data_IF_992980419256
#
_entry.id   IF_992980419256
#
_cell.length_a   1.000
_cell.length_b   1.000
_cell.length_c   1.000
_cell.angle_alpha   90.00
_cell.angle_beta   90.00
_cell.angle_gamma   90.00
#
_symmetry.space_group_name_H-M   'P 1'
#
loop_
_entity.id
_entity.type
_entity.pdbx_description
1 polymer ?
#
# COMPACT_ATOMS: atom_id res chain seq x y z
N UNK A 1 -0.58 -74.95 -3.36
CA UNK A 1 -2.12 -74.78 -3.88
C UNK A 1 -2.65 -74.19 -2.51
N UNK A 2 -3.12 -74.58 -0.91
CA UNK A 2 -3.50 -73.75 -0.03
C UNK A 2 -2.96 -72.92 0.87
N UNK A 3 -1.56 -73.07 0.94
CA UNK A 3 -0.71 -71.96 1.08
C UNK A 3 -0.64 -70.99 0.40
N UNK A 4 -0.16 -70.68 -1.19
CA UNK A 4 -0.41 -70.13 -2.23
C UNK A 4 -1.79 -69.17 -1.92
N UNK A 5 -2.84 -69.56 -1.72
CA UNK A 5 -3.94 -69.21 -1.94
C UNK A 5 -4.11 -68.15 -0.36
N UNK A 6 -3.30 -68.69 0.43
CA UNK A 6 -3.62 -67.86 1.76
C UNK A 6 -2.57 -66.64 1.69
N UNK A 7 -1.36 -66.93 0.82
CA UNK A 7 -0.52 -65.89 0.81
C UNK A 7 -0.97 -64.65 -0.06
N UNK A 8 -2.16 -65.29 -1.40
CA UNK A 8 -2.32 -64.16 -2.24
C UNK A 8 -3.88 -63.46 -1.65
N UNK A 9 -4.58 -64.31 -0.71
CA UNK A 9 -5.42 -63.76 0.63
C UNK A 9 -5.09 -62.30 1.25
N UNK A 10 -4.01 -62.74 1.75
CA UNK A 10 -3.04 -62.11 2.87
C UNK A 10 -2.98 -60.69 2.15
N UNK A 11 -2.24 -60.75 0.71
CA UNK A 11 -1.79 -59.59 -0.45
C UNK A 11 -2.62 -58.73 -0.17
N UNK A 12 -4.18 -59.75 -1.02
CA UNK A 12 -5.53 -58.50 -1.17
C UNK A 12 -6.22 -58.05 0.18
N UNK A 13 -6.09 -58.35 1.36
CA UNK A 13 -6.45 -58.02 2.73
C UNK A 13 -5.03 -56.62 2.55
N UNK A 14 -4.01 -56.45 2.39
CA UNK A 14 -3.06 -55.66 2.92
C UNK A 14 -3.37 -54.24 1.80
N UNK A 15 -3.73 -55.26 0.53
CA UNK A 15 -4.15 -54.05 -0.37
C UNK A 15 -5.62 -53.61 0.05
N UNK A 16 -6.23 -53.98 0.30
CA UNK A 16 -7.79 -53.65 0.89
C UNK A 16 -7.60 -52.53 1.86
N UNK A 17 -6.84 -52.96 2.81
CA UNK A 17 -6.54 -51.88 4.10
C UNK A 17 -5.53 -50.91 3.53
N UNK A 18 -4.90 -50.51 2.34
CA UNK A 18 -3.92 -49.60 2.03
C UNK A 18 -4.95 -48.69 1.46
N UNK A 19 -6.07 -49.39 0.50
CA UNK A 19 -6.77 -48.73 -0.19
C UNK A 19 -7.90 -47.89 0.56
N UNK A 20 -8.25 -48.70 1.82
CA UNK A 20 -9.23 -48.21 2.46
C UNK A 20 -8.24 -46.93 3.00
N UNK A 21 -7.13 -46.65 3.15
CA UNK A 21 -6.58 -45.66 3.83
C UNK A 21 -6.62 -44.63 3.09
N UNK A 22 -6.30 -44.45 1.59
CA UNK A 22 -5.73 -43.74 1.16
C UNK A 22 -7.75 -43.06 0.49
N UNK A 23 -8.41 -43.97 0.32
CA UNK A 23 -9.65 -43.48 0.48
C UNK A 23 -10.41 -42.52 1.55
N UNK A 24 -9.59 -42.72 2.65
CA UNK A 24 -10.40 -42.26 4.18
C UNK A 24 -9.00 -40.63 3.71
N UNK A 25 -7.69 -40.51 3.48
CA UNK A 25 -7.31 -39.68 3.45
C UNK A 25 -7.44 -38.02 2.34
N UNK A 26 -7.79 -39.02 0.97
CA UNK A 26 -8.78 -38.34 0.19
C UNK A 26 -10.35 -37.53 0.28
N UNK A 27 -10.74 -38.44 1.15
CA UNK A 27 -12.08 -37.33 1.76
C UNK A 27 -12.15 -36.60 2.78
N UNK A 28 -11.27 -36.58 3.83
CA UNK A 28 -10.55 -35.71 4.37
C UNK A 28 -9.83 -34.81 3.86
N UNK A 29 -8.98 -34.51 2.64
CA UNK A 29 -8.30 -33.78 2.00
C UNK A 29 -9.63 -33.01 1.03
N UNK A 30 -10.69 -33.80 0.68
CA UNK A 30 -11.45 -32.82 0.00
C UNK A 30 -12.16 -32.16 0.69
N UNK A 31 -12.87 -32.78 2.09
CA UNK A 31 -13.68 -31.67 2.64
C UNK A 31 -12.51 -30.35 3.18
N UNK A 32 -11.26 -30.50 3.42
CA UNK A 32 -10.53 -29.37 4.11
C UNK A 32 -10.24 -28.62 2.76
N UNK A 33 -10.25 -28.92 1.75
CA UNK A 33 -10.14 -27.87 0.66
C UNK A 33 -11.70 -27.59 0.32
N UNK A 34 -12.68 -28.07 0.49
CA UNK A 34 -14.31 -27.30 0.33
C UNK A 34 -14.08 -26.36 1.12
N UNK A 35 -13.89 -26.72 2.78
CA UNK A 35 -13.53 -25.70 3.91
C UNK A 35 -13.10 -24.48 3.50
N UNK A 36 -11.93 -24.95 3.16
CA UNK A 36 -10.37 -23.57 2.57
C UNK A 36 -11.34 -22.63 1.57
N UNK A 37 -11.88 -23.33 0.69
CA UNK A 37 -12.41 -22.95 -0.68
C UNK A 37 -13.61 -21.88 0.16
N UNK A 38 -14.58 -22.36 1.28
CA UNK A 38 -15.72 -21.04 1.14
C UNK A 38 -14.93 -20.31 2.12
N UNK A 39 -14.24 -20.41 3.24
CA UNK A 39 -13.19 -19.38 3.88
C UNK A 39 -12.76 -18.09 2.99
N UNK A 40 -11.93 -19.19 2.03
CA UNK A 40 -11.47 -18.13 1.10
C UNK A 40 -12.74 -17.13 0.21
N UNK A 41 -13.51 -17.73 0.22
CA UNK A 41 -15.10 -16.56 -0.39
C UNK A 41 -15.03 -15.70 0.36
N UNK A 42 -15.02 -16.56 1.56
CA UNK A 42 -15.90 -15.30 2.52
C UNK A 42 -14.83 -13.89 3.19
N UNK A 43 -13.39 -14.01 2.67
CA UNK A 43 -12.25 -13.64 2.92
C UNK A 43 -12.28 -12.17 2.01
N UNK A 44 -12.57 -13.66 0.94
CA UNK A 44 -12.23 -12.02 -0.40
C UNK A 44 -13.61 -11.30 -0.34
N UNK A 45 -14.71 -11.73 0.15
CA UNK A 45 -15.78 -11.07 -0.29
C UNK A 45 -15.68 -9.74 0.64
N UNK A 46 -15.78 -10.02 2.24
CA UNK A 46 -15.06 -8.98 2.96
C UNK A 46 -14.19 -8.16 2.75
N UNK A 47 -12.97 -8.05 2.23
CA UNK A 47 -11.91 -7.43 1.37
C UNK A 47 -12.92 -6.43 0.36
N UNK A 48 -12.81 -6.88 -0.04
CA UNK A 48 -13.73 -6.21 -1.24
C UNK A 48 -15.63 -5.33 -0.81
N UNK A 49 -16.12 -5.76 -0.24
CA UNK A 49 -17.27 -4.73 0.27
C UNK A 49 -16.41 -4.02 1.39
N UNK A 50 -15.28 -4.26 1.85
CA UNK A 50 -14.63 -2.93 2.54
C UNK A 50 -14.11 -1.99 1.90
N UNK A 51 -13.42 -2.34 1.22
CA UNK A 51 -12.82 -1.44 -0.11
C UNK A 51 -14.71 -0.66 -0.95
N UNK A 52 -15.11 -1.26 -1.36
CA UNK A 52 -16.85 -0.69 -1.59
C UNK A 52 -17.16 0.48 -0.66
N UNK A 53 -17.20 -0.14 0.82
CA UNK A 53 -17.76 0.44 2.02
C UNK A 53 -17.38 2.33 1.82
N UNK A 54 -15.53 1.69 2.22
CA UNK A 54 -14.56 3.46 1.79
C UNK A 54 -14.98 4.01 0.29
N UNK A 55 -15.29 3.14 -0.61
CA UNK A 55 -15.05 4.60 -1.81
C UNK A 55 -16.85 5.25 -1.42
N UNK A 56 -17.91 3.84 -1.38
CA UNK A 56 -19.29 4.70 -0.85
C UNK A 56 -19.19 6.22 0.29
N UNK A 57 -18.36 5.85 1.14
CA UNK A 57 -18.37 6.88 2.12
C UNK A 57 -17.81 8.36 2.12
N UNK A 58 -16.29 7.81 0.95
CA UNK A 58 -15.58 8.72 0.04
C UNK A 58 -16.86 9.97 -0.31
N UNK A 59 -17.17 9.17 -1.67
CA UNK A 59 -18.02 9.42 -2.58
C UNK A 59 -19.07 10.42 -1.31
N UNK A 60 -20.00 10.03 -0.74
CA UNK A 60 -20.58 10.45 0.07
C UNK A 60 -20.36 11.75 0.45
N UNK A 61 -19.18 12.34 1.49
CA UNK A 61 -18.15 13.17 2.06
C UNK A 61 -17.90 14.21 0.89
N UNK A 62 -17.42 13.68 -0.37
CA UNK A 62 -17.44 14.96 -0.96
C UNK A 62 -18.31 15.51 -1.80
N UNK A 63 -19.66 15.09 -2.14
CA UNK A 63 -21.26 15.37 -2.63
C UNK A 63 -21.55 16.39 -1.41
N UNK A 64 -21.66 15.91 0.15
CA UNK A 64 -22.11 16.76 1.43
C UNK A 64 -21.06 17.93 1.46
N UNK A 65 -19.79 18.11 1.28
CA UNK A 65 -19.29 19.09 1.30
C UNK A 65 -19.06 20.20 -0.26
N UNK A 66 -19.41 19.45 -1.21
CA UNK A 66 -19.91 20.06 -2.66
C UNK A 66 -21.57 21.13 -2.14
N UNK A 67 -22.43 20.41 -1.67
CA UNK A 67 -23.42 21.38 -1.25
C UNK A 67 -23.43 21.81 -0.35
N UNK A 68 -22.66 21.74 0.38
CA UNK A 68 -22.51 22.81 1.71
C UNK A 68 -21.90 23.96 0.81
N UNK A 69 -20.93 24.04 -0.50
CA UNK A 69 -19.86 25.14 -0.27
C UNK A 69 -21.07 25.80 -1.42
N UNK A 70 -21.86 25.15 -2.41
CA UNK A 70 -22.62 25.44 -2.81
C UNK A 70 -23.78 26.50 -2.38
N UNK A 71 -24.53 26.25 -0.90
CA UNK A 71 -25.47 26.63 -0.45
C UNK A 71 -24.92 28.33 0.65
N UNK A 72 -23.42 27.79 0.69
CA UNK A 72 -22.85 28.97 1.33
C UNK A 72 -23.01 30.14 0.01
N UNK A 73 -22.37 29.72 -0.76
CA UNK A 73 -22.40 30.29 -2.06
C UNK A 73 -23.69 31.43 -2.43
N UNK A 74 -24.60 30.37 -2.50
CA UNK A 74 -25.70 30.98 -3.20
C UNK A 74 -26.57 32.13 -1.91
N UNK A 75 -26.33 31.80 -1.02
CA UNK A 75 -26.87 32.48 0.25
C UNK A 75 -26.18 33.66 0.57
N UNK A 76 -24.73 33.67 0.09
CA UNK A 76 -24.10 34.95 -0.27
C UNK A 76 -25.14 35.73 -1.31
N UNK A 77 -24.55 35.34 -2.46
CA UNK A 77 -25.53 35.93 -3.64
C UNK A 77 -26.93 36.60 -3.64
N UNK A 78 -27.13 35.70 -2.84
CA UNK A 78 -28.88 35.84 -2.53
C UNK A 78 -29.06 37.52 -1.67
N UNK A 79 -28.05 37.24 -0.54
CA UNK A 79 -28.27 38.36 0.33
C UNK A 79 -27.54 39.83 -0.09
N UNK A 80 -26.32 39.59 -1.04
CA UNK A 80 -26.08 40.82 -2.64
C UNK A 80 -27.08 41.13 -2.70
N UNK A 81 -27.94 40.22 -3.54
CA UNK A 81 -29.29 40.74 -4.23
C UNK A 81 -29.99 41.56 -3.56
N UNK A 82 -30.59 40.55 -2.23
CA UNK A 82 -31.03 41.67 -1.88
C UNK A 82 -30.66 43.06 -1.38
N UNK A 83 -29.81 43.20 -0.76
CA UNK A 83 -28.82 44.50 -0.61
C UNK A 83 -28.87 45.19 -1.68
N UNK A 84 -28.55 45.00 -2.80
CA UNK A 84 -28.42 45.77 -3.99
C UNK A 84 -29.91 46.42 -4.50
N UNK A 85 -30.78 45.55 -4.45
CA UNK A 85 -32.29 45.59 -5.03
C UNK A 85 -32.86 46.39 -3.98
N UNK A 86 -32.60 46.58 -2.75
CA UNK A 86 -32.30 47.66 -2.01
C UNK A 86 -32.20 49.27 -2.21
N UNK A 87 -30.80 49.16 -2.61
CA UNK A 87 -29.79 49.99 -2.64
C UNK A 87 -30.96 50.95 -3.86
N UNK A 88 -30.70 50.10 -5.09
CA UNK A 88 -31.41 50.32 -6.69
C UNK A 88 -32.69 51.30 -6.15
N UNK A 89 -33.59 50.81 -5.37
CA UNK A 89 -34.60 51.49 -4.93
C UNK A 89 -34.96 52.29 -4.67
N UNK A 90 -33.56 53.03 -3.38
CA UNK A 90 -33.24 54.04 -2.82
C UNK A 90 -32.71 55.03 -3.82
N UNK A 91 -32.15 54.85 -4.64
CA UNK A 91 -31.56 55.24 -5.45
C UNK A 91 -32.40 55.56 -6.59
N UNK A 92 -33.28 55.04 -7.36
CA UNK A 92 -34.10 55.02 -8.26
C UNK A 92 -35.97 56.21 -7.47
N UNK A 93 -35.67 56.37 -6.30
CA UNK A 93 -36.56 57.25 -5.68
C UNK A 93 -35.88 58.54 -5.58
N UNK A 94 -34.57 58.59 -5.25
CA UNK A 94 -34.26 59.81 -5.38
C UNK A 94 -33.92 60.36 -6.55
N UNK A 95 -33.55 59.44 -7.34
CA UNK A 95 -33.72 60.09 -9.12
C UNK A 95 -34.92 60.75 -9.43
N UNK A 96 -36.02 60.13 -9.04
CA UNK A 96 -37.30 60.18 -9.25
C UNK A 96 -38.18 61.88 -8.46
N UNK A 97 -37.56 61.69 -7.31
CA UNK A 97 -37.96 63.12 -6.79
C UNK A 97 -37.21 64.32 -7.16
N UNK A 98 -35.91 63.93 -7.83
CA UNK A 98 -34.91 65.27 -8.72
C UNK A 98 -36.08 65.50 -9.94
N UNK A 99 -36.00 64.20 -10.82
CA UNK A 99 -36.87 65.11 -12.17
C UNK A 99 -38.04 65.30 -11.55
N UNK A 100 -39.08 65.20 -10.49
CA UNK A 100 -40.43 65.54 -10.51
C UNK A 100 -40.24 67.01 -10.00
N UNK A 101 -38.94 67.45 -9.36
CA UNK A 101 -38.67 69.34 -9.18
C UNK A 101 -38.26 69.70 -10.17
N UNK A 102 -37.57 69.24 -11.11
CA UNK A 102 -36.73 69.46 -12.36
C UNK A 102 -37.40 69.64 -13.56
N UNK A 103 -38.81 69.63 -13.45
CA UNK A 103 -40.09 69.31 -14.16
C UNK A 103 -41.21 70.60 -13.37
N UNK A 104 -40.94 70.83 -12.47
CA UNK A 104 -42.09 71.76 -11.80
C UNK A 104 -41.27 73.50 -12.93
N UNK A 105 -42.62 73.75 -13.02
CA UNK A 105 -43.04 75.49 -14.21
C UNK A 105 -42.77 76.19 -12.88
N UNK A 106 -43.21 76.46 -11.97
CA UNK A 106 -43.84 77.64 -11.18
C UNK A 106 -42.37 78.08 -10.03
N UNK A 107 -41.63 78.84 -10.51
CA UNK A 107 -40.35 79.57 -9.90
C UNK A 107 -40.49 79.70 -8.47
N UNK A 108 -41.76 79.88 -7.63
CA UNK A 108 -41.49 80.66 -6.25
C UNK A 108 -42.16 78.88 -6.00
N UNK A 109 -42.82 77.62 -6.35
CA UNK A 109 -42.65 76.47 -5.71
C UNK A 109 -41.14 75.50 -6.04
N UNK A 110 -40.79 76.06 -6.91
CA UNK A 110 -39.45 75.45 -6.72
C UNK A 110 -38.53 75.77 -5.84
N UNK A 111 -38.81 76.96 -5.71
CA UNK A 111 -37.56 77.61 -5.17
C UNK A 111 -38.22 77.16 -3.61
N UNK A 112 -38.89 77.17 -2.89
CA UNK A 112 -39.45 76.75 -1.34
C UNK A 112 -39.42 75.26 -1.61
N UNK A 113 -39.26 74.33 -2.32
CA UNK A 113 -39.16 72.94 -2.54
C UNK A 113 -37.82 72.48 -2.29
N UNK A 114 -36.75 73.59 -3.23
CA UNK A 114 -35.36 73.37 -2.69
C UNK A 114 -34.68 73.04 -1.32
N UNK A 115 -35.33 73.85 -0.38
CA UNK A 115 -34.82 73.40 1.09
C UNK A 115 -34.93 72.32 2.03
N UNK A 116 -36.05 72.00 1.28
CA UNK A 116 -36.20 70.27 1.61
C UNK A 116 -35.67 69.67 1.03
N UNK A 117 -35.18 69.53 0.28
CA UNK A 117 -34.52 68.46 -1.20
C UNK A 117 -33.19 67.32 -0.58
N UNK A 118 -32.32 68.42 0.25
CA UNK A 118 -31.25 67.97 1.01
C UNK A 118 -32.01 66.88 2.25
N UNK A 119 -32.76 67.24 2.80
CA UNK A 119 -33.23 65.85 3.85
C UNK A 119 -33.79 65.14 3.00
N UNK A 120 -34.77 65.31 1.92
CA UNK A 120 -35.29 63.98 1.09
C UNK A 120 -34.42 62.90 0.50
N UNK A 121 -33.21 63.59 0.03
CA UNK A 121 -32.40 63.13 -0.89
C UNK A 121 -31.31 61.96 0.22
N UNK A 122 -31.20 62.76 1.55
CA UNK A 122 -29.94 61.94 2.61
C UNK A 122 -30.33 60.28 2.40
N UNK A 123 -29.37 59.31 2.70
CA UNK A 123 -29.04 58.34 2.66
C UNK A 123 -29.93 57.26 1.07
N UNK A 124 -29.82 58.46 -0.24
CA UNK A 124 -30.57 57.73 -1.57
C UNK A 124 -29.53 57.66 -2.25
N UNK A 125 -28.43 57.94 -2.30
CA UNK A 125 -27.02 58.06 -2.35
C UNK A 125 -26.15 56.72 -2.09
N UNK A 126 -25.77 56.08 -3.05
CA UNK A 126 -25.33 54.27 -2.80
C UNK A 126 -23.57 54.44 -3.14
N UNK A 127 -23.03 54.19 -3.10
CA UNK A 127 -21.43 53.66 -4.02
C UNK A 127 -21.92 52.46 -4.17
N UNK A 128 -20.88 51.86 -5.69
CA UNK A 128 -20.95 50.11 -5.61
C UNK A 128 -19.99 49.96 -5.70
N UNK A 129 -20.10 48.64 -4.72
CA UNK A 129 -18.46 48.08 -4.24
C UNK A 129 -18.69 46.30 -4.27
N UNK A 130 -19.21 45.93 -5.39
CA UNK A 130 -19.35 44.72 -5.47
C UNK A 130 -17.94 44.09 -5.76
N UNK A 131 -18.08 42.73 -4.91
CA UNK A 131 -16.86 42.10 -5.17
C UNK A 131 -17.85 40.82 -5.55
N UNK A 132 -17.20 39.95 -6.94
CA UNK A 132 -17.34 39.06 -7.41
C UNK A 132 -16.07 37.78 -6.82
N UNK A 133 -16.92 36.96 -6.73
CA UNK A 133 -15.83 35.95 -5.93
C UNK A 133 -16.71 34.84 -6.51
N UNK A 134 -15.63 33.95 -7.42
CA UNK A 134 -16.00 33.00 -8.20
C UNK A 134 -16.59 31.50 -6.91
N UNK A 135 -17.14 30.62 -7.57
CA UNK A 135 -17.25 29.45 -6.88
C UNK A 135 -16.51 28.85 -7.23
N UNK A 136 -15.79 28.10 -6.47
CA UNK A 136 -14.60 27.00 -6.07
C UNK A 136 -14.41 25.91 -6.74
N UNK A 137 -15.07 25.89 -7.99
CA UNK A 137 -14.99 24.84 -8.95
C UNK A 137 -13.57 23.98 -8.78
N UNK A 138 -12.54 24.49 -8.61
CA UNK A 138 -10.85 24.20 -8.82
C UNK A 138 -10.63 23.33 -7.62
N UNK A 139 -10.95 23.04 -7.18
CA UNK A 139 -11.41 22.50 -5.72
C UNK A 139 -12.14 20.80 -5.26
N UNK A 140 -12.99 20.60 -6.94
CA UNK A 140 -13.29 19.64 -7.17
C UNK A 140 -13.62 18.95 -8.67
N UNK A 141 -11.74 19.39 -9.30
CA UNK A 141 -11.72 19.01 -10.78
C UNK A 141 -10.35 18.68 -10.37
N UNK A 142 -9.84 18.54 -9.51
CA UNK A 142 -8.54 17.56 -9.06
C UNK A 142 -8.18 16.67 -9.76
N UNK A 143 -7.69 15.76 -9.87
CA UNK A 143 -6.84 14.49 -10.02
C UNK A 143 -7.88 12.97 -9.56
N UNK A 144 -8.96 13.17 -9.68
CA UNK A 144 -10.20 12.61 -8.35
C UNK A 144 -9.85 11.28 -7.98
N UNK A 145 -9.38 10.51 -8.96
CA UNK A 145 -9.28 9.00 -9.44
C UNK A 145 -7.77 8.83 -8.50
N UNK A 146 -7.00 9.86 -8.60
CA UNK A 146 -5.63 9.62 -7.62
C UNK A 146 -5.83 10.25 -6.31
N UNK A 147 -6.88 10.85 -5.51
CA UNK A 147 -7.12 11.91 -4.85
C UNK A 147 -7.65 10.60 -4.04
N UNK A 148 -8.85 10.06 -4.64
CA UNK A 148 -9.74 8.67 -3.92
C UNK A 148 -7.97 7.34 -3.68
N UNK A 149 -7.31 7.30 -4.36
CA UNK A 149 -6.57 6.07 -4.89
C UNK A 149 -5.16 6.32 -3.49
N UNK A 150 -5.31 7.64 -3.23
CA UNK A 150 -4.48 7.75 -2.04
C UNK A 150 -5.10 8.00 -0.73
N UNK A 151 -6.60 7.85 -0.37
CA UNK A 151 -7.46 8.01 0.64
C UNK A 151 -7.37 6.17 0.64
N UNK A 152 -7.35 5.92 0.04
CA UNK A 152 -7.87 4.47 0.08
C UNK A 152 -6.50 3.18 1.00
N UNK A 153 -5.03 3.95 0.37
CA UNK A 153 -3.90 3.67 1.16
C UNK A 153 -3.67 3.62 2.35
N UNK A 154 -4.74 4.66 3.39
CA UNK A 154 -4.90 5.11 4.27
C UNK A 154 -5.35 3.79 5.41
N UNK A 155 -5.97 3.39 4.91
CA UNK A 155 -7.26 2.00 5.32
C UNK A 155 -6.96 0.74 4.81
N UNK A 156 -5.77 0.62 3.46
CA UNK A 156 -5.36 -0.71 3.05
C UNK A 156 -4.46 -1.35 4.02
N UNK A 157 -4.55 -2.49 4.46
CA UNK A 157 -3.47 -3.20 5.72
C UNK A 157 -3.56 -4.52 5.24
N UNK A 158 -2.26 -5.22 5.03
CA UNK A 158 -0.93 -4.43 5.36
C UNK A 158 -0.37 -3.33 4.16
N UNK A 159 0.35 -2.66 3.85
CA UNK A 159 0.81 -1.89 2.99
C UNK A 159 2.23 -2.39 3.33
N UNK A 160 3.07 -2.15 2.19
CA UNK A 160 4.26 -2.70 2.30
C UNK A 160 5.24 -1.66 3.60
N UNK A 161 6.10 -2.24 4.27
CA UNK A 161 6.60 -2.03 5.69
C UNK A 161 7.54 -1.19 5.04
N UNK A 162 7.84 -0.14 5.75
CA UNK A 162 9.05 0.83 5.77
C UNK A 162 10.54 -0.36 6.37
N UNK A 163 10.81 -0.96 5.94
CA UNK A 163 12.12 -2.02 6.68
C UNK A 163 13.00 -0.87 6.65
N UNK A 164 14.27 -1.18 7.73
CA UNK A 164 16.03 -1.55 7.06
C UNK A 164 16.30 -2.31 7.84
N UNK A 165 17.61 -2.36 6.87
CA UNK A 165 18.66 -3.23 7.42
C UNK A 165 19.57 -3.01 8.52
N UNK A 166 20.22 -4.20 9.47
CA UNK A 166 20.74 -4.02 10.31
C UNK A 166 22.22 -4.05 9.93
N UNK A 167 23.24 -2.39 9.97
CA UNK A 167 24.79 -2.96 9.52
C UNK A 167 25.53 -3.89 10.78
N UNK A 168 24.99 -3.98 11.80
CA UNK A 168 25.27 -4.77 12.84
C UNK A 168 25.73 -6.31 12.67
N UNK A 169 24.88 -7.17 11.78
CA UNK A 169 24.59 -8.01 10.88
C UNK A 169 24.93 -8.61 10.06
N UNK A 170 25.51 -7.18 9.18
CA UNK A 170 26.14 -7.17 7.71
C UNK A 170 26.97 -7.99 7.40
N UNK A 171 27.29 -8.64 6.65
CA UNK A 171 28.61 -9.07 6.36
C UNK A 171 29.59 -8.43 5.70
N UNK A 172 30.95 -8.65 6.29
CA UNK A 172 32.27 -7.20 6.02
C UNK A 172 32.12 -6.44 4.42
N UNK A 173 31.70 -7.72 3.44
CA UNK A 173 31.96 -7.36 1.97
C UNK A 173 30.23 -6.51 1.67
N UNK A 174 29.42 -6.39 2.41
CA UNK A 174 28.20 -5.58 2.30
C UNK A 174 27.78 -4.32 2.50
N UNK A 175 27.82 -3.76 1.18
CA UNK A 175 27.44 -1.81 1.44
C UNK A 175 26.48 -1.44 1.71
N UNK A 176 25.97 -0.72 2.75
CA UNK A 176 24.45 -0.20 2.83
C UNK A 176 24.28 1.02 2.12
N UNK A 177 23.52 1.44 2.09
CA UNK A 177 22.78 3.10 1.70
C UNK A 177 23.20 3.62 2.91
N UNK A 178 23.20 4.91 3.38
CA UNK A 178 23.03 5.74 5.04
C UNK A 178 21.44 5.36 5.37
N UNK A 179 20.62 5.79 4.35
CA UNK A 179 19.17 5.00 5.15
C UNK A 179 19.15 3.69 5.09
N UNK A 180 19.73 2.77 4.89
CA UNK A 180 19.72 1.41 5.45
C UNK A 180 18.76 0.61 4.73
N UNK A 181 18.15 0.91 3.02
CA UNK A 181 17.16 0.73 2.55
C UNK A 181 17.86 -0.26 1.33
N UNK A 182 18.99 0.29 1.21
CA UNK A 182 19.71 -0.68 0.13
C UNK A 182 20.84 -1.55 0.46
N UNK A 183 21.05 -2.58 -0.50
CA UNK A 183 22.48 -3.24 0.20
C UNK A 183 22.75 -3.85 -1.16
N UNK A 184 24.24 -3.78 -1.54
CA UNK A 184 25.16 -4.42 -2.75
C UNK A 184 26.26 -5.28 -2.17
N UNK A 185 26.88 -5.92 -2.56
CA UNK A 185 28.11 -6.47 -2.56
C UNK A 185 29.17 -5.61 -3.17
N UNK A 186 30.25 -5.29 -2.42
CA UNK A 186 31.11 -4.10 -2.30
C UNK A 186 32.45 -4.56 -2.82
N UNK A 187 33.00 -4.30 -3.61
CA UNK A 187 34.35 -4.27 -4.63
C UNK A 187 35.75 -4.68 -3.66
N UNK A 188 36.33 -5.81 -4.38
CA UNK A 188 37.72 -6.56 -3.58
C UNK A 188 37.86 -6.61 -2.35
N UNK A 189 37.74 -5.68 -1.27
CA UNK A 189 38.26 -5.84 -0.02
C UNK A 189 37.16 -5.35 0.77
N UNK A 190 37.40 -6.00 2.29
CA UNK A 190 36.45 -5.92 3.30
C UNK A 190 36.24 -4.35 3.73
N UNK A 191 34.88 -4.19 4.39
CA UNK A 191 35.15 -3.13 5.12
C UNK A 191 35.49 -3.40 6.24
N UNK A 192 36.29 -2.34 6.55
CA UNK A 192 37.33 -1.97 8.39
C UNK A 192 36.09 -1.88 9.29
N UNK A 193 35.34 -2.66 9.12
CA UNK A 193 34.27 -2.72 10.22
C UNK A 193 34.78 -3.80 11.41
N UNK A 194 34.50 -3.70 13.04
CA UNK A 194 34.41 -4.63 13.90
C UNK A 194 33.95 -6.02 13.74
N UNK A 195 34.34 -7.14 13.63
CA UNK A 195 33.74 -8.16 13.76
C UNK A 195 32.98 -8.37 15.34
N UNK A 196 31.73 -8.80 15.35
CA UNK A 196 30.47 -9.61 16.27
C UNK A 196 30.13 -10.78 16.39
N UNK A 197 29.45 -11.01 17.10
CA UNK A 197 29.01 -12.99 16.64
C UNK A 197 27.65 -12.11 16.29
N UNK A 198 26.84 -11.29 16.05
CA UNK A 198 25.97 -10.82 15.09
C UNK A 198 26.46 -11.22 13.86
N UNK A 199 27.17 -10.81 13.37
CA UNK A 199 27.49 -10.61 11.95
C UNK A 199 27.55 -11.78 11.12
N UNK A 200 27.35 -11.96 10.30
CA UNK A 200 27.74 -13.11 8.90
C UNK A 200 29.33 -12.68 8.36
N UNK A 201 29.53 -13.88 9.04
CA UNK A 201 31.59 -14.02 8.72
C UNK A 201 31.46 -14.79 6.76
N UNK A 202 30.33 -15.68 6.71
CA UNK A 202 31.25 -16.34 5.39
C UNK A 202 29.82 -16.11 4.55
N UNK A 203 28.63 -16.13 4.95
CA UNK A 203 27.40 -16.16 4.20
C UNK A 203 27.63 -14.06 3.73
N UNK A 204 26.91 -13.97 2.81
CA UNK A 204 27.30 -12.35 1.90
C UNK A 204 25.73 -12.15 2.34
N UNK A 205 25.44 -11.78 3.38
CA UNK A 205 24.02 -11.66 3.82
C UNK A 205 23.69 -10.16 5.15
N UNK A 206 22.61 -10.16 5.32
CA UNK A 206 22.05 -8.95 6.23
C UNK A 206 20.81 -9.27 6.75
N UNK A 207 20.57 -8.81 7.79
CA UNK A 207 19.21 -8.97 8.83
C UNK A 207 18.59 -7.56 8.77
N UNK A 208 17.00 -7.62 8.79
CA UNK A 208 17.21 -6.47 8.72
C UNK A 208 16.40 -6.15 10.28
N UNK A 209 16.38 -4.82 10.54
CA UNK A 209 16.32 -4.61 11.98
C UNK A 209 15.26 -4.67 12.75
N UNK A 210 13.89 -4.94 12.34
CA UNK A 210 13.17 -5.81 13.34
C UNK A 210 12.46 -7.30 12.92
N UNK A 211 12.25 -7.50 14.05
CA UNK A 211 12.14 -8.78 14.83
C UNK A 211 10.87 -9.04 14.80
N UNK A 212 9.79 -9.25 13.71
CA UNK A 212 8.69 -10.07 13.56
C UNK A 212 8.15 -11.30 14.65
N UNK A 213 7.09 -10.86 15.40
CA UNK A 213 6.88 -11.76 16.99
C UNK A 213 5.30 -12.10 16.71
N UNK A 214 4.83 -11.57 15.89
CA UNK A 214 3.61 -11.67 15.83
C UNK A 214 2.64 -10.79 14.55
N UNK A 215 1.42 -11.00 14.08
CA UNK A 215 0.88 -9.96 13.15
C UNK A 215 1.02 -10.31 11.74
N UNK A 216 0.73 -9.31 10.88
CA UNK A 216 0.72 -9.80 9.58
C UNK A 216 0.85 -8.35 9.08
N UNK A 217 2.52 -8.81 8.18
CA UNK A 217 3.41 -7.67 7.41
C UNK A 217 3.16 -8.18 6.28
N UNK A 218 3.92 -6.87 5.40
CA UNK A 218 4.12 -6.87 4.24
C UNK A 218 5.70 -5.92 3.95
N UNK A 219 6.19 -6.45 2.64
CA UNK A 219 7.64 -5.75 2.14
C UNK A 219 7.44 -6.36 0.81
N UNK A 220 8.04 -5.17 -0.06
CA UNK A 220 8.60 -5.26 -1.39
C UNK A 220 10.24 -5.15 -1.41
N UNK A 221 10.96 -5.82 -2.38
CA UNK A 221 12.43 -5.84 -2.42
C UNK A 221 12.63 -5.97 -3.91
N UNK A 222 12.91 -4.35 -4.62
CA UNK A 222 13.46 -4.75 -6.09
C UNK A 222 14.30 -5.40 -5.93
N UNK A 223 14.55 -5.91 -6.81
CA UNK A 223 15.62 -7.36 -7.56
C UNK A 223 15.96 -7.00 -8.50
N UNK A 224 15.65 -6.36 -9.72
CA UNK A 224 16.07 -5.75 -11.11
C UNK A 224 17.20 -6.27 -11.25
N UNK A 225 18.12 -6.41 -12.82
CA UNK A 225 18.98 -6.38 -12.97
C UNK A 225 19.98 -7.13 -12.33
N UNK A 226 19.69 -7.91 -11.51
CA UNK A 226 20.57 -8.68 -10.58
C UNK A 226 20.66 -10.44 -11.34
N UNK A 227 21.33 -11.12 -10.81
CA UNK A 227 21.77 -12.65 -11.80
C UNK A 227 21.34 -13.27 -10.66
N UNK A 228 21.87 -13.04 -9.40
CA UNK A 228 21.80 -14.02 -8.32
C UNK A 228 21.34 -13.23 -7.17
N UNK A 229 20.42 -13.28 -6.33
CA UNK A 229 20.03 -12.91 -5.00
C UNK A 229 19.65 -13.74 -4.20
N UNK A 230 18.81 -13.92 -2.61
CA UNK A 230 18.14 -14.51 -2.04
C UNK A 230 17.95 -13.72 -1.00
N UNK A 231 16.13 -13.49 -0.61
CA UNK A 231 15.56 -13.12 0.12
C UNK A 231 13.96 -13.85 0.89
N UNK A 232 14.43 -13.23 2.08
CA UNK A 232 13.02 -13.76 3.07
C UNK A 232 13.01 -13.87 4.15
N UNK A 233 13.07 -14.72 4.99
CA UNK A 233 13.22 -14.66 6.67
C UNK A 233 14.50 -15.02 7.06
N UNK A 234 14.44 -15.24 8.12
CA UNK A 234 15.63 -16.01 9.09
C UNK A 234 15.50 -15.72 10.20
N UNK A 235 15.28 -17.16 11.46
CA UNK A 235 15.53 -16.27 13.16
C UNK A 235 16.04 -15.23 13.42
N UNK A 236 15.31 -14.73 14.54
CA UNK A 236 16.59 -13.45 14.88
C UNK A 236 17.79 -14.26 15.52
N UNK A 237 17.63 -15.63 16.28
CA UNK A 237 18.94 -16.19 16.92
C UNK A 237 19.34 -17.08 15.78
N UNK A 238 19.38 -17.01 14.54
CA UNK A 238 20.23 -18.04 13.63
C UNK A 238 21.88 -17.96 13.52
N UNK A 239 22.69 -19.44 13.48
CA UNK A 239 23.61 -19.32 13.23
C UNK A 239 24.47 -18.17 11.99
N UNK A 240 25.24 -17.62 12.55
CA UNK A 240 25.70 -16.66 11.78
C UNK A 240 27.30 -16.54 11.32
N UNK A 241 27.91 -17.89 12.01
CA UNK A 241 29.55 -17.93 11.32
C UNK A 241 29.71 -19.51 11.06
N UNK A 242 30.58 -19.53 9.69
CA UNK A 242 30.76 -20.48 9.16
C UNK A 242 30.08 -20.97 8.10
N UNK A 243 30.02 -21.96 7.84
CA UNK A 243 29.05 -22.35 6.35
C UNK A 243 28.06 -22.66 7.02
N UNK A 244 26.45 -22.39 6.45
CA UNK A 244 25.55 -22.23 7.07
C UNK A 244 24.44 -22.98 5.44
N UNK A 245 23.56 -23.51 6.24
CA UNK A 245 22.33 -24.07 5.52
C UNK A 245 21.40 -23.17 5.20
N UNK A 246 20.98 -22.86 4.41
CA UNK A 246 19.72 -21.98 3.89
C UNK A 246 18.45 -22.96 4.21
N UNK A 247 17.79 -23.04 4.82
CA UNK A 247 16.73 -23.91 4.84
C UNK A 247 15.99 -24.25 6.26
N UNK A 248 14.77 -24.34 5.99
CA UNK A 248 13.57 -23.87 7.18
C UNK A 248 13.80 -24.81 8.60
N UNK A 249 14.89 -26.11 8.86
CA UNK A 249 15.41 -26.26 9.98
C UNK A 249 16.66 -26.07 10.63
N UNK A 250 16.86 -25.12 9.69
CA UNK A 250 17.94 -24.26 10.26
C UNK A 250 17.58 -22.73 10.83
N UNK A 251 16.48 -22.71 10.64
CA UNK A 251 15.76 -21.61 10.49
C UNK A 251 15.69 -20.08 9.77
N UNK A 252 15.68 -20.91 7.76
CA UNK A 252 15.61 -19.93 7.50
C UNK A 252 14.35 -19.96 6.06
N UNK A 253 13.87 -18.98 5.52
CA UNK A 253 12.52 -19.65 5.00
C UNK A 253 12.71 -18.33 3.81
N UNK A 254 12.90 -18.94 2.93
CA UNK A 254 13.68 -17.76 1.54
C UNK A 254 13.36 -18.39 0.18
N UNK A 255 13.30 -17.31 -1.09
CA UNK A 255 13.11 -18.24 -1.92
C UNK A 255 14.87 -17.27 -2.83
N UNK A 256 15.29 -18.02 -3.75
CA UNK A 256 16.71 -17.62 -4.37
C UNK A 256 16.15 -17.69 -5.71
N UNK A 257 17.34 -16.53 -6.52
CA UNK A 257 17.21 -16.53 -8.17
C UNK A 257 19.04 -16.72 -8.30
N UNK A 258 19.10 -17.94 -9.14
CA UNK A 258 20.35 -17.96 -9.43
C UNK A 258 20.46 -18.73 -11.47
N UNK A 259 21.66 -18.43 -11.44
CA UNK A 259 22.06 -18.43 -13.30
C UNK A 259 21.38 -17.43 -13.96
N UNK A 260 20.65 -16.14 -13.24
CA UNK A 260 20.03 -15.04 -13.91
C UNK A 260 18.74 -15.53 -14.14
N UNK A 261 17.77 -16.29 -13.99
CA UNK A 261 16.46 -16.73 -14.30
C UNK A 261 16.16 -17.86 -13.65
N UNK A 262 16.58 -18.60 -13.28
CA UNK A 262 16.07 -20.14 -12.12
C UNK A 262 16.27 -19.54 -10.52
N UNK A 263 14.77 -19.69 -10.25
CA UNK A 263 14.25 -19.96 -8.80
C UNK A 263 13.91 -21.02 -8.44
N UNK A 264 13.90 -21.36 -6.82
CA UNK A 264 13.49 -21.96 -6.39
C UNK A 264 13.34 -21.46 -4.69
N UNK A 265 12.36 -22.20 -3.91
CA UNK A 265 12.38 -21.52 -2.48
C UNK A 265 13.00 -22.36 -1.71
N UNK A 266 14.02 -22.16 -0.70
CA UNK A 266 14.87 -23.00 -0.03
C UNK A 266 14.39 -24.31 0.77
N UNK A 267 13.59 -24.92 0.27
CA UNK A 267 12.54 -26.38 1.06
C UNK A 267 13.99 -27.45 1.07
N UNK A 268 13.68 -28.23 1.96
CA UNK A 268 14.70 -28.99 2.11
C UNK A 268 13.71 -30.90 1.49
N UNK A 269 14.00 -31.19 0.11
CA UNK A 269 15.13 -30.33 -0.93
C UNK A 269 14.77 -29.28 -1.64
N UNK A 270 15.46 -28.55 -1.84
CA UNK A 270 15.06 -27.50 -2.96
C UNK A 270 14.20 -27.58 -4.09
N UNK A 271 12.99 -26.83 -3.58
CA UNK A 271 11.79 -26.77 -4.65
C UNK A 271 11.68 -25.77 -5.49
N UNK A 272 11.94 -26.45 -7.07
CA UNK A 272 12.24 -24.79 -8.22
C UNK A 272 10.61 -24.56 -8.69
N UNK A 273 11.29 -22.72 -8.57
CA UNK A 273 9.31 -22.15 -9.02
C UNK A 273 9.37 -21.86 -10.09
N UNK A 274 7.95 -21.74 -10.92
CA UNK A 274 7.43 -21.63 -12.28
C UNK A 274 7.39 -20.36 -12.58
N UNK A 275 8.54 -19.51 -12.78
CA UNK A 275 8.28 -17.47 -12.90
C UNK A 275 8.49 -17.84 -14.49
N UNK A 276 7.10 -17.14 -14.61
CA UNK A 276 6.64 -16.58 -16.32
C UNK A 276 8.08 -15.60 -17.13
N UNK A 277 8.28 -15.16 -16.15
CA UNK A 277 9.43 -14.17 -16.63
C UNK A 277 9.89 -13.52 -15.29
N UNK A 278 11.12 -12.59 -15.80
CA UNK A 278 12.16 -12.23 -14.69
C UNK A 278 11.49 -11.28 -13.92
N UNK A 279 11.91 -11.14 -12.24
CA UNK A 279 11.38 -10.67 -11.54
C UNK A 279 12.05 -9.76 -11.71
N UNK A 280 11.29 -8.38 -11.75
CA UNK A 280 11.74 -6.98 -11.44
C UNK A 280 11.61 -6.43 -9.46
N UNK A 281 10.73 -7.39 -8.86
CA UNK A 281 9.95 -6.83 -7.61
C UNK A 281 9.41 -8.58 -7.24
N UNK A 282 9.87 -8.55 -5.91
CA UNK A 282 9.16 -9.40 -5.03
C UNK A 282 8.46 -9.00 -3.71
N UNK A 283 7.29 -9.54 -3.52
CA UNK A 283 6.61 -9.31 -2.57
C UNK A 283 6.93 -10.41 -1.64
N UNK A 284 6.72 -10.19 -0.33
CA UNK A 284 6.86 -10.83 1.10
C UNK A 284 6.00 -10.96 1.89
N UNK A 285 5.39 -11.32 1.93
CA UNK A 285 4.15 -11.36 3.05
C UNK A 285 3.89 -12.49 4.49
N UNK A 286 4.10 -12.21 5.48
CA UNK A 286 4.12 -12.82 6.56
C UNK A 286 2.46 -12.38 7.17
N UNK A 287 1.93 -13.56 7.55
CA UNK A 287 0.67 -14.09 8.42
C UNK A 287 1.52 -14.76 10.07
N UNK A 288 2.12 -14.14 10.38
CA UNK A 288 2.75 -14.70 11.50
C UNK A 288 2.01 -15.69 12.50
N UNK A 289 0.87 -15.41 12.86
CA UNK A 289 -0.27 -15.98 13.65
C UNK A 289 -0.84 -17.20 12.72
N UNK A 290 -1.28 -16.96 11.60
CA UNK A 290 -1.36 -18.30 11.04
C UNK A 290 -0.38 -19.45 10.33
N UNK A 291 0.95 -18.56 10.52
CA UNK A 291 1.99 -19.85 10.33
C UNK A 291 2.43 -19.25 8.78
N UNK A 292 1.96 -18.59 7.92
CA UNK A 292 2.52 -18.58 6.54
C UNK A 292 3.57 -17.45 6.34
N UNK A 293 4.55 -17.89 5.26
CA UNK A 293 5.23 -16.89 4.65
C UNK A 293 4.77 -16.99 3.09
N UNK A 294 4.54 -16.19 2.68
CA UNK A 294 4.00 -16.14 1.10
C UNK A 294 4.45 -15.05 -0.03
N UNK A 295 5.58 -15.69 -1.26
CA UNK A 295 6.20 -14.44 -2.27
C UNK A 295 5.43 -14.13 -3.29
N UNK A 296 5.48 -13.49 -3.67
CA UNK A 296 4.79 -12.78 -5.35
C UNK A 296 5.52 -12.30 -5.94
N UNK A 297 5.43 -12.21 -7.34
CA UNK A 297 6.03 -11.52 -8.06
C UNK A 297 5.08 -9.86 -7.48
N UNK A 298 5.90 -8.95 -6.87
CA UNK A 298 5.19 -7.60 -6.53
C UNK A 298 4.49 -6.53 -7.89
N UNK A 299 4.77 -7.07 -9.10
CA UNK A 299 4.46 -6.24 -10.00
C UNK A 299 3.09 -6.79 -10.66
N UNK A 300 2.61 -8.01 -10.49
CA UNK A 300 1.45 -8.62 -10.94
C UNK A 300 0.26 -9.14 -9.99
N UNK A 301 0.82 -9.31 -8.66
CA UNK A 301 0.27 -9.98 -7.47
C UNK A 301 0.64 -11.56 -7.89
N UNK A 302 1.16 -11.89 -8.57
CA UNK A 302 1.35 -13.49 -9.35
C UNK A 302 1.99 -14.44 -7.88
N UNK A 303 1.46 -15.18 -7.41
CA UNK A 303 1.72 -16.14 -6.48
C UNK A 303 2.82 -16.91 -6.77
N UNK A 304 4.03 -16.81 -6.24
CA UNK A 304 5.30 -17.34 -6.45
C UNK A 304 5.53 -18.69 -5.52
N UNK A 305 5.40 -18.87 -4.54
CA UNK A 305 5.76 -19.54 -3.19
C UNK A 305 5.00 -19.70 -1.73
N UNK A 306 4.78 -20.00 -1.24
CA UNK A 306 4.33 -20.80 0.85
C UNK A 306 5.02 -21.30 1.22
N UNK A 307 5.87 -21.10 2.47
CA UNK A 307 5.60 -21.67 3.56
C UNK A 307 4.89 -21.69 4.36
N UNK A 308 4.01 -22.80 5.12
CA UNK A 308 3.32 -23.09 5.72
C UNK A 308 3.90 -23.98 6.79
N UNK A 309 4.27 -23.08 8.29
CA UNK A 309 5.21 -23.59 9.26
C UNK A 309 4.21 -22.51 10.46
N UNK A 310 4.44 -23.04 11.71
CA UNK A 310 4.36 -22.36 12.95
C UNK A 310 6.08 -21.94 13.25
N UNK A 311 6.41 -20.83 13.21
CA UNK A 311 7.70 -19.67 13.33
C UNK A 311 7.88 -20.20 14.64
N UNK A 312 8.97 -20.78 15.26
CA UNK A 312 9.70 -20.46 16.79
C UNK A 312 10.82 -19.69 16.96
N UNK A 313 9.67 -18.37 17.63
CA UNK A 313 10.34 -16.96 18.11
C UNK A 313 10.62 -16.43 16.98
N UNK A 314 11.10 -15.12 17.11
CA UNK A 314 11.20 -13.95 16.21
C UNK A 314 12.08 -14.06 15.05
N UNK A 315 11.12 -13.85 14.26
CA UNK A 315 11.66 -13.62 12.66
C UNK A 315 11.99 -12.37 11.91
N UNK A 316 13.61 -12.07 11.90
CA UNK A 316 13.92 -11.20 10.88
C UNK A 316 13.99 -11.31 8.95
N UNK A 317 13.39 -10.20 8.85
CA UNK A 317 14.01 -10.13 7.39
C UNK A 317 15.36 -10.50 6.75
N UNK A 318 15.61 -11.06 5.72
CA UNK A 318 16.98 -11.58 5.27
C UNK A 318 17.28 -11.50 3.69
N UNK A 319 18.10 -10.82 3.40
CA UNK A 319 18.66 -10.88 2.15
C UNK A 319 20.23 -10.99 1.87
N UNK A 320 20.39 -11.56 0.73
CA UNK A 320 21.82 -11.59 0.38
C UNK A 320 22.15 -11.08 -1.01
N UNK A 321 22.60 -9.70 -1.49
CA UNK A 321 22.39 -9.75 -3.46
C UNK A 321 23.13 -10.28 -3.69
N UNK A 322 23.91 -11.45 -3.26
CA UNK A 322 24.35 -12.64 -3.84
C UNK A 322 26.27 -12.30 -4.14
N UNK A 323 27.21 -12.71 -4.26
CA UNK A 323 28.34 -12.18 -4.83
C UNK A 323 28.12 -11.69 -6.37
N UNK A 324 29.37 -10.51 -6.06
CA UNK A 324 29.49 -9.90 -7.88
C UNK A 324 30.38 -10.33 -8.78
N UNK A 325 30.57 -11.16 -9.91
CA UNK A 325 31.36 -11.71 -10.16
C UNK A 325 32.80 -10.55 -11.02
N UNK A 326 33.68 -11.28 -10.97
CA UNK A 326 34.97 -10.39 -11.89
C UNK A 326 34.93 -9.37 -12.99
N UNK A 327 33.79 -10.80 -14.25
CA UNK A 327 33.18 -9.84 -15.30
C UNK A 327 32.03 -8.47 -14.91
N UNK A 328 31.54 -8.23 -14.01
CA UNK A 328 30.65 -6.91 -13.79
C UNK A 328 29.38 -7.46 -13.54
N UNK A 329 29.30 -8.83 -13.43
CA UNK A 329 27.94 -9.34 -13.70
C UNK A 329 27.80 -9.19 -11.69
N UNK A 330 26.12 -8.93 -11.11
CA UNK A 330 25.36 -8.71 -10.36
C UNK A 330 26.19 -7.65 -9.11
N UNK A 331 26.63 -7.18 -9.83
CA UNK A 331 27.22 -5.45 -9.20
C UNK A 331 26.21 -4.85 -8.53
N UNK A 332 24.43 -4.78 -9.02
CA UNK A 332 23.41 -4.04 -8.48
C UNK A 332 22.68 -4.53 -7.42
N UNK A 333 22.39 -3.08 -6.68
CA UNK A 333 21.72 -3.38 -5.03
C UNK A 333 20.88 -4.33 -5.07
N UNK A 334 20.43 -5.18 -3.76
CA UNK A 334 18.96 -5.07 -3.30
C UNK A 334 18.70 -3.89 -2.79
N UNK A 335 16.96 -3.77 -3.31
CA UNK A 335 16.46 -2.49 -2.53
C UNK A 335 15.32 -2.48 -1.95
N UNK A 336 15.11 -2.03 -0.94
CA UNK A 336 13.77 -2.59 0.00
C UNK A 336 12.92 -1.35 -0.78
N UNK A 337 11.51 -1.32 -0.77
CA UNK A 337 10.83 -0.36 -1.80
C UNK A 337 10.65 -0.03 -0.64
N UNK A 338 10.52 1.33 -0.44
CA UNK A 338 9.98 2.05 0.83
C UNK A 338 8.97 2.99 -0.16
N UNK A 339 8.06 2.70 -0.88
CA UNK A 339 7.17 3.54 -1.54
C UNK A 339 6.23 3.84 -0.20
N UNK A 340 6.42 5.11 -0.10
CA UNK A 340 5.27 6.04 0.45
C UNK A 340 5.15 6.93 -0.25
N UNK A 341 3.53 6.17 -0.52
CA UNK A 341 2.08 7.41 -1.63
C UNK A 341 1.68 8.12 -0.66
#
# INVERSE_FOLDING_TARGET
LQRELKEQLQGLQESERGHTEALHLLKRQLAETKSSAKSLRVTIGEAFERLHRLLRERQKAMLEELEADTARTLTDIEQKIQRYSQQLRKVQEGSQILQERLAEADKHVFLAGVASLSERLKGKIHETNLTYEDFPTSKYMGPLQYTIWKSLFQDIHPVPAALTLDPGTAHHRLILSDDCTIVAYGNLHPQPLQDSPKRFDVEVSVLGTEAFGGGVHYWEVVVSEKTQWMIGLAHEAVTRKGSIQIQPSRGFYCIVMHDGNQYSACTEPWTRLNVKSKLEKVGVFLDYDRGLLIFYNADDMSWLYTFRERFPGKLCSYFSPGQSHANGKNVQPLRINTVRI
#
